data_IF_281820361983
#
_entry.id   IF_281820361983
#
_cell.length_a   1.000
_cell.length_b   1.000
_cell.length_c   1.000
_cell.angle_alpha   90.00
_cell.angle_beta   90.00
_cell.angle_gamma   90.00
#
_symmetry.space_group_name_H-M   'P 1'
#
loop_
_entity.id
_entity.type
_entity.pdbx_description
1 polymer ?
#
# COMPACT_ATOMS: atom_id res chain seq x y z
N UNK A 1 24.58 -9.29 23.71
CA UNK A 1 25.70 -10.29 23.97
C UNK A 1 26.00 -11.19 23.15
N UNK A 2 26.49 -11.91 22.55
CA UNK A 2 26.94 -13.18 21.39
C UNK A 2 26.52 -14.75 22.70
N UNK A 3 27.31 -14.44 23.62
CA UNK A 3 26.37 -15.57 24.54
C UNK A 3 25.05 -15.67 24.65
N UNK A 4 24.04 -14.91 24.57
CA UNK A 4 22.41 -14.54 24.81
C UNK A 4 22.24 -15.21 23.52
N UNK A 5 22.81 -14.40 22.38
CA UNK A 5 22.11 -14.92 20.36
C UNK A 5 22.72 -16.12 20.77
N UNK A 6 23.51 -16.72 20.86
CA UNK A 6 23.95 -18.24 20.83
C UNK A 6 22.78 -19.25 21.39
N UNK A 7 22.22 -19.07 22.64
CA UNK A 7 21.77 -19.77 23.16
C UNK A 7 20.14 -19.67 22.65
N UNK A 8 19.72 -18.21 21.67
CA UNK A 8 18.52 -18.28 20.97
C UNK A 8 18.45 -19.38 20.07
N UNK A 9 19.78 -18.99 19.47
CA UNK A 9 20.52 -19.65 18.05
C UNK A 9 20.05 -21.09 17.76
N UNK A 10 20.60 -21.52 19.37
CA UNK A 10 20.18 -22.95 18.86
C UNK A 10 18.68 -23.33 19.34
N UNK A 11 17.91 -22.80 19.26
CA UNK A 11 16.32 -22.91 19.62
C UNK A 11 15.90 -22.64 18.10
N UNK A 12 16.18 -21.25 17.44
CA UNK A 12 15.33 -20.55 16.40
C UNK A 12 16.21 -20.65 15.14
N UNK A 13 17.69 -21.32 15.15
CA UNK A 13 18.59 -20.77 13.92
C UNK A 13 17.76 -22.04 12.67
N UNK A 14 17.17 -22.33 13.17
CA UNK A 14 16.91 -22.88 11.68
C UNK A 14 15.60 -22.51 11.43
N UNK A 15 14.96 -21.61 11.84
CA UNK A 15 13.98 -20.32 11.51
C UNK A 15 14.83 -19.31 10.54
N UNK A 16 16.19 -19.32 10.53
CA UNK A 16 16.96 -18.07 9.93
C UNK A 16 16.84 -16.82 10.22
N UNK A 17 16.77 -16.55 11.74
CA UNK A 17 16.06 -15.24 11.94
C UNK A 17 17.31 -14.49 11.78
N UNK A 18 16.67 -12.87 11.74
CA UNK A 18 17.96 -11.72 11.44
C UNK A 18 18.52 -11.76 13.22
N UNK A 19 19.93 -11.84 13.01
CA UNK A 19 20.96 -11.60 14.17
C UNK A 19 20.96 -10.13 14.47
N UNK A 20 20.57 -9.10 15.16
CA UNK A 20 20.98 -7.83 15.75
C UNK A 20 21.75 -8.00 16.94
N UNK A 21 22.86 -7.17 16.90
CA UNK A 21 23.72 -7.04 15.88
C UNK A 21 25.05 -6.86 16.08
N UNK A 22 25.82 -6.87 14.65
CA UNK A 22 27.60 -7.01 14.80
C UNK A 22 27.98 -5.13 14.92
N UNK A 23 28.44 -4.93 16.21
CA UNK A 23 29.72 -3.47 16.07
C UNK A 23 30.83 -3.99 16.50
N UNK A 24 31.73 -2.79 16.21
CA UNK A 24 32.76 -2.24 16.55
C UNK A 24 33.41 -3.33 17.50
N UNK A 25 32.64 -3.80 18.82
CA UNK A 25 32.99 -4.56 19.88
C UNK A 25 33.21 -5.93 19.56
N UNK A 26 31.93 -6.86 18.98
CA UNK A 26 31.41 -8.02 18.91
C UNK A 26 31.47 -8.34 17.41
N UNK A 27 31.90 -7.88 16.53
CA UNK A 27 31.62 -8.44 14.92
C UNK A 27 32.38 -9.27 15.03
N UNK A 28 33.07 -10.04 15.66
CA UNK A 28 33.38 -11.32 15.11
C UNK A 28 32.62 -12.21 15.62
N UNK A 29 32.66 -12.22 17.28
CA UNK A 29 31.76 -13.45 17.04
C UNK A 29 30.27 -13.56 16.78
N UNK A 30 30.02 -12.54 16.93
CA UNK A 30 28.52 -12.19 15.80
C UNK A 30 28.88 -13.15 14.27
N UNK A 31 29.73 -12.37 13.87
CA UNK A 31 29.78 -13.17 12.22
C UNK A 31 30.35 -14.99 12.25
N UNK A 32 30.79 -15.12 13.35
CA UNK A 32 30.55 -16.26 13.79
C UNK A 32 29.19 -17.08 13.63
N UNK A 33 28.57 -16.67 14.36
CA UNK A 33 27.49 -17.33 14.92
C UNK A 33 26.79 -17.10 13.93
N UNK A 34 26.56 -15.97 12.85
CA UNK A 34 25.51 -15.68 11.44
C UNK A 34 26.41 -17.21 10.81
N UNK A 35 27.85 -17.19 10.54
CA UNK A 35 27.93 -18.03 9.57
C UNK A 35 27.27 -19.65 10.30
N UNK A 36 27.52 -20.02 11.36
CA UNK A 36 27.35 -20.92 12.06
C UNK A 36 25.88 -21.76 11.76
N UNK A 37 24.91 -20.49 11.99
CA UNK A 37 23.68 -21.02 11.62
C UNK A 37 22.99 -20.87 10.67
N UNK A 38 23.60 -19.83 10.07
CA UNK A 38 23.14 -19.70 7.85
C UNK A 38 22.01 -18.46 8.31
N UNK A 39 22.71 -17.49 9.57
CA UNK A 39 21.86 -16.50 9.79
C UNK A 39 21.82 -14.97 9.04
N UNK A 40 20.84 -14.04 8.31
CA UNK A 40 21.09 -13.03 8.28
C UNK A 40 21.57 -11.85 9.72
N UNK A 41 22.72 -11.04 9.25
CA UNK A 41 23.34 -10.13 10.42
C UNK A 41 23.45 -9.35 10.04
N UNK A 42 22.59 -8.10 11.39
CA UNK A 42 22.53 -6.55 11.21
C UNK A 42 24.07 -6.34 11.47
N UNK A 43 24.55 -4.98 10.65
CA UNK A 43 25.83 -4.10 11.24
C UNK A 43 25.01 -2.52 12.35
N UNK A 44 25.75 -2.34 12.86
CA UNK A 44 25.16 -1.45 13.99
C UNK A 44 26.13 -0.23 13.83
N UNK A 45 25.97 0.32 13.05
CA UNK A 45 26.86 2.17 13.88
C UNK A 45 25.94 3.12 13.77
N UNK A 46 25.65 3.72 15.19
CA UNK A 46 25.03 5.13 14.94
C UNK A 46 25.64 5.81 14.68
N UNK A 47 25.10 6.68 13.87
CA UNK A 47 25.34 7.86 13.02
C UNK A 47 27.04 8.01 12.34
N UNK A 48 27.63 6.79 12.21
CA UNK A 48 28.80 6.59 11.87
C UNK A 48 29.00 5.80 10.87
N UNK A 49 28.51 6.55 9.54
CA UNK A 49 28.87 5.51 8.07
C UNK A 49 30.06 5.08 8.07
N UNK A 50 31.09 5.54 8.48
CA UNK A 50 32.75 5.45 8.09
C UNK A 50 32.54 3.78 8.37
N UNK A 51 32.22 4.21 9.79
CA UNK A 51 32.13 2.80 10.71
C UNK A 51 31.38 1.68 9.99
N UNK A 52 30.24 1.97 10.13
CA UNK A 52 29.19 1.36 9.32
C UNK A 52 29.57 0.23 7.87
N UNK A 53 30.66 1.44 7.06
CA UNK A 53 31.08 0.55 5.96
C UNK A 53 32.57 -0.42 6.04
N UNK A 54 33.22 0.33 6.99
CA UNK A 54 34.53 -0.59 7.73
C UNK A 54 34.16 -1.47 8.21
N UNK A 55 32.70 -1.79 8.67
CA UNK A 55 32.12 -3.12 9.67
C UNK A 55 31.19 -4.08 8.56
N UNK A 56 31.14 -3.61 7.64
CA UNK A 56 30.41 -4.32 6.32
C UNK A 56 31.54 -5.30 5.40
N UNK A 57 32.68 -4.03 5.21
CA UNK A 57 33.82 -4.56 4.72
C UNK A 57 34.53 -5.67 4.54
N UNK A 58 34.47 -5.75 6.48
CA UNK A 58 35.06 -6.79 7.08
C UNK A 58 34.65 -8.56 7.67
N UNK A 59 32.92 -7.51 7.35
CA UNK A 59 32.27 -9.18 7.79
C UNK A 59 31.81 -9.66 6.15
N UNK A 60 32.11 -8.95 4.99
CA UNK A 60 31.99 -9.29 4.06
C UNK A 60 33.27 -10.45 3.53
N UNK A 61 34.71 -9.62 3.69
CA UNK A 61 35.43 -10.65 3.99
C UNK A 61 35.43 -11.57 4.98
N UNK A 62 35.09 -11.68 5.89
CA UNK A 62 34.98 -12.72 7.47
C UNK A 62 34.31 -13.71 6.22
N UNK A 63 33.27 -13.52 5.36
CA UNK A 63 32.53 -14.29 4.46
C UNK A 63 30.73 -14.07 4.69
N UNK A 64 30.45 -13.27 5.45
CA UNK A 64 29.10 -13.19 5.62
C UNK A 64 28.00 -12.28 4.88
N UNK A 65 27.56 -13.01 3.53
CA UNK A 65 27.20 -12.19 2.95
C UNK A 65 25.64 -11.77 2.76
N UNK A 66 24.90 -12.24 4.06
CA UNK A 66 23.78 -11.86 4.22
C UNK A 66 23.34 -10.41 5.29
N UNK A 67 24.05 -9.22 4.85
CA UNK A 67 23.87 -8.39 5.86
C UNK A 67 22.63 -6.98 5.40
N UNK A 68 22.49 -6.45 6.58
CA UNK A 68 21.53 -5.06 7.05
C UNK A 68 22.21 -4.45 8.19
N UNK A 69 22.03 -3.13 7.38
CA UNK A 69 22.67 -1.57 7.83
C UNK A 69 21.44 -1.36 8.88
N UNK A 70 22.24 -0.48 10.16
CA UNK A 70 21.40 0.03 10.70
C UNK A 70 22.50 1.06 11.48
N UNK A 71 21.98 2.07 10.98
CA UNK A 71 23.23 3.85 11.20
C UNK A 71 22.43 3.96 12.13
N UNK A 72 21.45 3.95 12.86
CA UNK A 72 20.47 4.64 14.08
C UNK A 72 19.18 5.49 13.70
N UNK A 73 18.57 5.18 14.46
CA UNK A 73 17.25 5.88 13.96
C UNK A 73 17.08 7.05 15.25
N UNK A 74 17.41 7.95 15.51
CA UNK A 74 17.31 9.34 16.06
C UNK A 74 16.09 9.88 15.63
N UNK A 75 15.36 9.59 16.95
CA UNK A 75 13.73 11.05 16.94
C UNK A 75 13.99 12.07 17.59
N UNK A 76 13.10 13.08 17.13
CA UNK A 76 13.37 14.21 18.12
C UNK A 76 14.10 15.18 17.26
N UNK A 77 15.16 15.77 18.27
CA UNK A 77 15.95 16.47 17.81
C UNK A 77 16.76 15.69 16.59
N UNK A 78 17.10 14.49 17.01
CA UNK A 78 18.10 14.30 15.76
C UNK A 78 17.70 13.58 14.52
N UNK A 79 15.65 13.26 14.41
CA UNK A 79 15.61 13.20 12.68
C UNK A 79 16.36 13.80 12.02
N UNK A 80 16.69 15.10 11.75
CA UNK A 80 17.77 15.36 11.06
C UNK A 80 18.80 14.50 10.41
N UNK A 81 19.30 13.63 11.18
CA UNK A 81 20.65 13.25 11.38
C UNK A 81 20.18 11.72 11.05
N UNK A 82 19.04 11.07 11.33
CA UNK A 82 18.29 9.47 10.78
C UNK A 82 17.53 10.01 9.06
N UNK A 83 17.18 11.16 8.89
CA UNK A 83 17.42 11.53 7.26
C UNK A 83 18.27 11.72 6.54
N UNK A 84 19.33 11.83 6.78
CA UNK A 84 20.73 12.26 6.29
C UNK A 84 21.42 11.20 6.34
N UNK A 85 21.46 10.40 7.00
CA UNK A 85 22.22 8.83 6.68
C UNK A 85 21.58 8.06 6.00
N UNK A 86 20.04 7.73 6.19
CA UNK A 86 19.28 6.84 5.16
C UNK A 86 19.74 7.51 3.67
N UNK A 87 19.12 8.69 3.41
CA UNK A 87 19.73 9.15 2.07
C UNK A 87 20.67 8.89 1.63
N UNK A 88 21.80 9.29 2.62
CA UNK A 88 23.46 9.23 2.01
C UNK A 88 23.72 7.64 1.44
N UNK A 89 23.34 6.42 2.49
CA UNK A 89 23.75 5.32 2.58
C UNK A 89 22.77 4.80 0.65
N UNK A 90 21.09 5.22 0.61
CA UNK A 90 21.16 4.63 -0.26
C UNK A 90 21.46 5.61 -1.70
N UNK A 91 21.84 6.83 -1.56
CA UNK A 91 22.70 7.39 -2.70
C UNK A 91 24.09 6.93 -2.84
N UNK A 92 24.76 6.45 -1.65
CA UNK A 92 26.40 5.79 -2.30
C UNK A 92 26.03 4.48 -2.88
N UNK A 93 24.92 3.27 -2.07
CA UNK A 93 24.98 2.39 -2.78
C UNK A 93 24.25 2.56 -4.49
N UNK A 94 23.68 3.21 -4.60
CA UNK A 94 22.80 3.33 -6.08
C UNK A 94 23.13 3.93 -6.99
N UNK A 95 24.12 5.41 -6.52
CA UNK A 95 24.67 6.64 -7.38
C UNK A 95 25.91 6.30 -7.41
N UNK A 96 26.91 6.30 -6.45
CA UNK A 96 28.62 5.99 -6.59
C UNK A 96 28.43 4.33 -6.52
N UNK A 97 27.69 3.21 -6.96
CA UNK A 97 27.90 2.26 -6.65
C UNK A 97 28.71 1.70 -5.51
N UNK A 98 28.82 2.25 -4.55
CA UNK A 98 29.40 1.30 -3.21
C UNK A 98 28.67 0.35 -2.50
N UNK A 99 29.37 -0.86 -3.38
CA UNK A 99 28.49 -2.41 -2.77
C UNK A 99 28.82 -2.38 -1.34
N UNK A 100 29.52 -2.06 -0.84
CA UNK A 100 29.80 -2.14 1.22
C UNK A 100 28.50 -1.47 1.59
N UNK A 101 28.17 -0.70 1.21
CA UNK A 101 26.80 -0.48 1.85
C UNK A 101 25.33 -0.58 0.89
N UNK A 102 25.86 -0.99 0.05
CA UNK A 102 24.65 -1.96 -1.06
C UNK A 102 23.68 -3.15 -0.59
N UNK A 103 23.16 -2.70 0.99
CA UNK A 103 22.33 -3.89 1.55
C UNK A 103 21.02 -2.97 1.99
N UNK A 104 20.38 -3.85 2.41
CA UNK A 104 18.93 -3.16 3.06
C UNK A 104 19.32 -2.40 4.26
N UNK A 105 18.18 -1.93 4.59
CA UNK A 105 18.70 -0.75 5.41
C UNK A 105 17.46 -0.92 6.81
N UNK A 106 17.91 -1.31 8.12
CA UNK A 106 17.14 -1.28 9.42
C UNK A 106 16.90 0.30 9.65
N UNK A 107 15.69 0.40 10.09
CA UNK A 107 15.06 1.58 10.81
C UNK A 107 14.01 0.93 11.97
N UNK A 108 14.45 1.88 13.24
CA UNK A 108 14.00 1.51 14.12
C UNK A 108 13.12 2.88 14.93
N UNK A 109 12.16 2.66 14.98
CA UNK A 109 11.56 3.98 15.28
C UNK A 109 11.08 3.80 16.91
N UNK A 110 10.90 2.30 17.22
CA UNK A 110 10.83 2.33 18.52
C UNK A 110 11.99 2.93 19.70
N UNK A 111 12.43 3.64 19.14
CA UNK A 111 13.91 4.68 19.71
C UNK A 111 13.03 6.05 20.05
N UNK A 112 12.01 5.61 19.78
CA UNK A 112 10.65 7.92 20.14
C UNK A 112 10.40 7.23 21.43
N UNK A 113 10.25 5.55 21.71
CA UNK A 113 9.98 5.44 23.36
C UNK A 113 11.38 5.57 24.22
N UNK A 114 12.24 5.69 24.14
CA UNK A 114 13.50 6.02 24.69
C UNK A 114 14.06 7.43 24.99
N UNK A 115 13.49 8.01 23.84
CA UNK A 115 13.78 10.21 24.05
C UNK A 115 13.56 10.68 25.29
N UNK A 116 12.36 10.65 26.05
CA UNK A 116 11.98 10.59 27.10
C UNK A 116 11.28 10.02 27.90
N UNK A 117 11.20 8.87 28.67
CA UNK A 117 10.32 7.95 29.53
C UNK A 117 9.27 8.72 30.42
N UNK A 118 9.26 10.17 30.84
CA UNK A 118 8.44 10.73 31.41
C UNK A 118 7.24 11.34 31.00
N UNK A 119 7.20 10.89 28.75
CA UNK A 119 6.60 11.92 27.92
C UNK A 119 5.10 10.51 28.26
N UNK A 120 4.04 11.10 28.14
CA UNK A 120 2.84 10.30 28.00
C UNK A 120 2.79 9.45 26.62
N UNK A 121 2.46 8.25 26.90
CA UNK A 121 2.33 6.94 26.07
C UNK A 121 2.16 7.58 25.04
N UNK A 122 1.20 8.32 24.24
CA UNK A 122 0.19 8.65 23.40
C UNK A 122 1.27 9.88 22.43
N UNK A 123 1.85 10.77 23.08
CA UNK A 123 3.22 11.10 23.13
C UNK A 123 4.36 10.22 21.98
N UNK A 124 5.17 9.53 22.99
CA UNK A 124 5.49 8.57 22.13
C UNK A 124 5.27 7.47 20.75
N UNK A 125 4.07 6.97 21.27
CA UNK A 125 3.19 6.33 20.11
C UNK A 125 3.04 7.37 18.96
N UNK A 126 2.74 8.60 18.71
CA UNK A 126 2.53 9.71 17.95
C UNK A 126 3.95 9.90 17.19
N UNK A 127 5.03 9.62 18.15
CA UNK A 127 6.10 9.99 17.55
C UNK A 127 6.62 8.88 16.66
N UNK A 128 6.75 7.44 17.50
CA UNK A 128 6.71 6.35 16.43
C UNK A 128 6.21 5.84 15.64
N UNK A 129 4.92 6.66 14.96
CA UNK A 129 4.20 6.81 14.14
C UNK A 129 4.86 7.42 13.39
N UNK A 130 5.10 8.82 13.05
CA UNK A 130 5.83 9.59 12.25
C UNK A 130 7.03 9.34 11.83
N UNK A 131 7.94 8.56 12.31
CA UNK A 131 9.12 8.12 12.14
C UNK A 131 9.07 7.02 11.71
N UNK A 132 8.17 5.94 11.56
CA UNK A 132 7.97 4.87 10.56
C UNK A 132 7.77 5.40 9.13
N UNK A 133 6.64 6.50 9.39
CA UNK A 133 6.02 7.27 8.20
C UNK A 133 7.02 7.23 6.92
N UNK A 134 8.67 8.40 7.60
CA UNK A 134 9.33 8.62 7.14
C UNK A 134 10.08 7.80 6.74
N UNK A 135 10.63 6.89 7.33
CA UNK A 135 11.80 5.83 6.74
C UNK A 135 10.89 4.36 5.98
N UNK A 136 10.06 4.41 6.15
CA UNK A 136 9.31 3.75 4.91
C UNK A 136 9.22 4.47 3.56
N UNK A 137 8.86 6.22 3.74
CA UNK A 137 9.32 6.46 2.53
C UNK A 137 10.83 6.84 2.27
N UNK A 138 11.51 6.82 3.32
CA UNK A 138 13.03 6.59 2.98
C UNK A 138 14.03 5.69 2.75
N UNK A 139 13.52 4.65 1.95
CA UNK A 139 14.94 3.40 2.09
C UNK A 139 14.65 2.43 3.01
N UNK A 140 14.08 2.81 4.21
CA UNK A 140 14.28 1.76 5.13
C UNK A 140 13.29 0.40 4.80
N UNK A 141 14.16 -0.46 4.91
CA UNK A 141 14.10 -2.03 4.22
C UNK A 141 12.67 -3.07 5.29
N UNK A 142 13.28 -2.60 6.83
CA UNK A 142 12.91 -3.20 8.28
C UNK A 142 12.87 -2.16 8.80
N UNK A 143 11.40 -2.13 9.74
CA UNK A 143 11.23 -1.41 11.08
C UNK A 143 10.96 -2.33 12.16
N UNK A 144 11.70 -1.96 13.36
CA UNK A 144 11.20 -2.25 14.47
C UNK A 144 10.38 -0.95 14.99
N UNK A 145 9.11 -1.65 15.59
CA UNK A 145 8.36 -1.34 16.05
C UNK A 145 7.93 -1.65 17.40
N UNK A 146 7.38 -0.73 18.69
CA UNK A 146 6.96 -1.28 19.77
C UNK A 146 5.60 -1.10 20.04
N UNK A 147 4.85 -0.48 18.99
CA UNK A 147 3.50 0.35 18.89
C UNK A 147 2.49 -0.72 18.66
N UNK A 148 1.91 -1.53 19.51
CA UNK A 148 0.84 -2.52 18.63
C UNK A 148 -0.61 -1.70 18.51
N UNK A 149 -0.61 -0.37 18.96
CA UNK A 149 -2.36 -0.24 18.52
C UNK A 149 -2.53 0.01 17.39
N UNK A 150 -4.12 -0.01 16.80
CA UNK A 150 -4.24 -0.35 15.34
C UNK A 150 -3.96 1.17 14.75
N UNK A 151 -4.45 2.16 15.72
CA UNK A 151 -4.26 3.90 14.91
C UNK A 151 -2.78 4.24 15.13
N UNK A 152 -1.48 3.80 15.21
CA UNK A 152 -0.31 3.10 15.11
C UNK A 152 -0.24 2.99 13.93
N UNK A 153 -0.39 1.80 13.91
CA UNK A 153 0.16 0.53 12.70
C UNK A 153 -0.35 1.05 11.55
N UNK A 154 -1.80 1.21 11.18
CA UNK A 154 -2.85 1.37 10.16
C UNK A 154 -2.53 2.36 9.10
N UNK A 155 -2.00 3.87 9.61
CA UNK A 155 -1.32 4.52 9.10
C UNK A 155 0.17 4.16 7.86
N UNK A 156 0.85 3.38 8.87
CA UNK A 156 1.89 3.21 8.15
C UNK A 156 2.22 1.91 7.48
N UNK A 157 0.80 1.02 7.44
CA UNK A 157 0.46 -0.20 6.53
C UNK A 157 -0.01 0.89 4.99
N UNK A 158 -0.74 1.21 5.86
CA UNK A 158 -1.70 2.32 4.39
C UNK A 158 -0.06 2.86 3.38
N UNK A 159 0.32 3.47 4.49
CA UNK A 159 1.89 4.16 3.29
C UNK A 159 2.66 3.79 2.74
N UNK A 160 2.89 2.13 3.24
CA UNK A 160 3.78 1.30 2.65
C UNK A 160 3.22 0.48 1.45
N UNK A 161 1.52 0.46 1.46
CA UNK A 161 0.89 0.05 0.50
C UNK A 161 1.01 1.14 -0.73
N UNK A 162 0.73 2.69 -0.46
CA UNK A 162 0.67 3.23 -1.46
C UNK A 162 1.91 3.53 -2.02
N UNK A 163 2.49 3.96 -1.40
CA UNK A 163 4.61 4.31 -2.05
C UNK A 163 4.93 3.03 -2.18
N UNK A 164 4.46 1.99 -2.16
CA UNK A 164 5.28 0.11 -2.62
C UNK A 164 4.29 0.20 -4.30
N UNK A 165 3.82 0.65 -4.68
CA UNK A 165 2.86 0.43 -5.52
C UNK A 165 3.11 0.72 -6.74
N UNK A 166 3.19 -0.34 -8.04
CA UNK A 166 4.17 0.44 -9.45
C UNK A 166 3.31 1.18 -9.37
N UNK A 167 4.13 2.43 -10.15
CA UNK A 167 3.16 3.40 -10.42
C UNK A 167 3.22 3.54 -11.97
N UNK A 168 3.38 2.34 -12.91
CA UNK A 168 3.35 2.46 -14.51
C UNK A 168 1.73 1.17 -14.07
N UNK A 169 1.60 0.69 -13.19
CA UNK A 169 0.37 -0.37 -13.28
C UNK A 169 -0.78 0.28 -12.09
N UNK A 170 -1.61 0.96 -13.07
CA UNK A 170 -3.03 1.28 -12.09
C UNK A 170 -3.54 -0.50 -11.10
N UNK A 171 -3.77 -0.24 -9.98
CA UNK A 171 -4.29 -1.65 -9.65
C UNK A 171 -6.41 -1.54 -9.55
N UNK A 172 -6.44 -2.73 -10.58
CA UNK A 172 -7.60 -2.70 -11.35
C UNK A 172 -8.19 -3.87 -10.57
N UNK A 173 -9.29 -4.19 -11.12
CA UNK A 173 -10.05 -5.06 -10.34
C UNK A 173 -10.60 -5.93 -11.44
N UNK A 174 -11.13 -6.79 -11.63
CA UNK A 174 -11.24 -7.67 -12.92
C UNK A 174 -12.49 -6.97 -13.90
N UNK A 175 -13.12 -6.66 -15.13
CA UNK A 175 -13.67 -5.91 -15.54
C UNK A 175 -15.19 -6.92 -15.73
N UNK A 176 -16.79 -6.75 -15.76
CA UNK A 176 -17.94 -7.21 -15.92
C UNK A 176 -18.44 -7.32 -14.92
N UNK A 177 -19.68 -8.01 -14.02
CA UNK A 177 -21.12 -7.62 -13.71
C UNK A 177 -20.47 -8.10 -12.14
N UNK A 178 -20.93 -7.36 -11.02
CA UNK A 178 -20.98 -7.37 -9.89
C UNK A 178 -22.22 -7.34 -9.29
N UNK A 179 -22.84 -8.02 -8.08
CA UNK A 179 -24.10 -8.05 -7.52
C UNK A 179 -23.93 -7.83 -6.51
N UNK A 180 -24.72 -7.14 -5.84
CA UNK A 180 -25.18 -6.32 -4.29
C UNK A 180 -26.63 -6.97 -3.78
N UNK A 181 -26.11 -7.01 -2.40
CA UNK A 181 -27.31 -7.88 -2.12
C UNK A 181 -28.26 -9.01 -2.82
N UNK A 182 -29.37 -9.27 -3.33
CA UNK A 182 -30.33 -10.07 -3.54
C UNK A 182 -31.10 -9.23 -4.63
N UNK A 183 -30.35 -9.12 -6.25
CA UNK A 183 -30.96 -7.74 -7.16
C UNK A 183 -32.43 -8.81 -8.01
N UNK A 184 -33.33 -8.41 -8.36
CA UNK A 184 -34.23 -8.85 -9.35
C UNK A 184 -34.12 -7.95 -10.56
N UNK A 185 -35.02 -8.39 -11.74
CA UNK A 185 -35.24 -8.08 -12.70
C UNK A 185 -35.59 -6.78 -12.93
N UNK A 186 -35.69 -5.59 -11.82
CA UNK A 186 -36.14 -4.57 -12.15
C UNK A 186 -35.34 -3.89 -10.83
N UNK A 187 -34.40 -4.62 -10.07
CA UNK A 187 -33.17 -3.49 -9.81
C UNK A 187 -32.14 -3.07 -10.95
N UNK A 188 -31.81 -1.67 -10.35
CA UNK A 188 -30.62 -0.43 -10.85
C UNK A 188 -29.29 -1.41 -11.36
N UNK A 189 -29.30 -1.21 -12.45
CA UNK A 189 -27.86 -1.22 -12.98
C UNK A 189 -27.27 0.25 -13.13
N UNK A 190 -25.95 0.14 -12.34
CA UNK A 190 -24.88 0.84 -12.45
C UNK A 190 -23.39 0.66 -12.59
N UNK A 191 -22.87 1.70 -13.29
CA UNK A 191 -21.51 1.80 -14.37
C UNK A 191 -20.42 2.57 -13.54
N UNK A 192 -19.24 1.36 -13.31
CA UNK A 192 -17.97 2.13 -12.65
C UNK A 192 -16.57 1.86 -13.69
N UNK A 193 -15.94 2.66 -13.06
CA UNK A 193 -14.24 1.90 -13.61
C UNK A 193 -13.80 1.10 -13.09
N UNK A 194 -12.93 0.46 -13.62
CA UNK A 194 -12.22 -1.18 -12.95
C UNK A 194 -10.90 -0.82 -12.21
N UNK A 195 -10.97 0.69 -12.11
CA UNK A 195 -9.62 1.29 -11.35
C UNK A 195 -10.09 1.05 -9.77
N UNK A 196 -9.24 0.21 -9.01
CA UNK A 196 -9.24 -0.64 -7.69
C UNK A 196 -10.02 0.28 -6.47
N UNK A 197 -9.29 1.46 -6.87
CA UNK A 197 -10.24 2.65 -5.16
C UNK A 197 -11.35 3.15 -6.16
N UNK A 198 -11.62 3.44 -7.35
CA UNK A 198 -12.73 3.93 -7.58
C UNK A 198 -14.01 2.32 -7.43
N UNK A 199 -13.90 1.28 -7.83
CA UNK A 199 -14.56 0.15 -7.64
C UNK A 199 -14.88 0.32 -6.00
N UNK A 200 -13.99 -0.02 -5.25
CA UNK A 200 -13.99 -0.46 -3.43
C UNK A 200 -14.92 0.70 -3.07
N UNK A 201 -14.47 2.10 -3.56
CA UNK A 201 -15.36 3.23 -2.98
C UNK A 201 -16.56 2.97 -3.43
N UNK A 202 -17.11 2.95 -4.33
CA UNK A 202 -18.27 2.39 -4.99
C UNK A 202 -18.88 1.58 -4.41
N UNK A 203 -18.11 0.43 -4.49
CA UNK A 203 -18.71 -0.81 -3.76
C UNK A 203 -19.07 -0.77 -1.85
N UNK A 204 -18.40 -0.27 -1.22
CA UNK A 204 -18.53 0.19 -0.06
C UNK A 204 -19.95 1.13 0.28
N UNK A 205 -19.95 2.39 -0.52
CA UNK A 205 -20.88 3.15 -0.19
C UNK A 205 -22.76 2.09 -0.98
N UNK A 206 -22.68 1.04 -1.82
CA UNK A 206 -23.45 0.46 -2.36
C UNK A 206 -24.00 -0.49 -0.99
N UNK A 207 -22.85 -0.78 -0.62
CA UNK A 207 -22.75 -2.10 0.51
C UNK A 207 -23.74 -1.30 1.80
N UNK A 208 -23.29 -0.09 1.91
CA UNK A 208 -23.58 0.49 3.12
C UNK A 208 -25.22 0.75 3.09
N UNK A 209 -25.54 1.04 1.97
CA UNK A 209 -27.06 1.75 1.50
C UNK A 209 -27.94 0.52 1.56
N UNK A 210 -27.52 -0.71 1.72
CA UNK A 210 -28.75 -2.35 1.81
C UNK A 210 -28.99 -2.01 0.71
N UNK A 211 -29.19 -1.61 -0.69
CA UNK A 211 -30.13 -1.73 -1.82
C UNK A 211 -29.53 -2.91 -2.61
N UNK A 212 -30.19 -3.71 -3.13
CA UNK A 212 -29.98 -4.73 -4.29
C UNK A 212 -29.42 -4.19 -5.49
N UNK A 213 -28.76 -4.49 -5.90
CA UNK A 213 -28.44 -3.63 -7.50
C UNK A 213 -26.71 -4.32 -8.17
N UNK A 214 -27.03 -4.48 -9.67
CA UNK A 214 -25.79 -4.28 -10.32
C UNK A 214 -25.23 -3.33 -10.22
N UNK A 215 -23.65 -3.56 -10.58
CA UNK A 215 -23.02 -2.64 -10.94
C UNK A 215 -21.84 -3.92 -11.85
N UNK A 216 -21.97 -2.55 -13.25
CA UNK A 216 -21.10 -3.04 -14.31
C UNK A 216 -19.36 -2.27 -14.20
N UNK A 217 -18.55 -3.15 -14.05
CA UNK A 217 -17.30 -2.53 -13.96
C UNK A 217 -16.71 -2.73 -15.50
N UNK A 218 -16.70 -1.64 -15.91
CA UNK A 218 -15.96 -0.95 -17.17
C UNK A 218 -14.38 -1.08 -17.10
N UNK A 219 -13.74 -2.12 -17.52
CA UNK A 219 -12.01 -1.99 -18.27
C UNK A 219 -11.81 -0.25 -18.41
N UNK A 220 -11.19 0.16 -18.21
CA UNK A 220 -10.84 1.53 -17.96
C UNK A 220 -9.19 1.30 -18.00
N UNK A 221 -8.53 0.40 -18.24
CA UNK A 221 -7.48 -0.13 -17.85
C UNK A 221 -6.31 0.48 -16.83
N UNK A 222 -7.42 0.44 -15.69
CA UNK A 222 -7.18 0.67 -14.27
C UNK A 222 -7.35 2.31 -14.48
N UNK A 223 -7.89 2.96 -14.92
CA UNK A 223 -8.31 4.40 -14.52
C UNK A 223 -8.84 4.78 -13.92
N UNK A 224 -9.14 5.97 -13.43
CA UNK A 224 -10.40 6.37 -12.25
C UNK A 224 -11.74 6.98 -13.55
N UNK A 225 -12.47 6.98 -13.26
CA UNK A 225 -13.82 7.33 -14.45
C UNK A 225 -13.41 8.68 -14.77
N UNK A 226 -13.10 10.14 -14.09
CA UNK A 226 -12.55 11.33 -14.77
C UNK A 226 -11.41 11.18 -15.77
N UNK A 227 -10.47 10.62 -15.35
CA UNK A 227 -8.93 10.14 -16.25
C UNK A 227 -9.18 9.30 -17.53
N UNK A 228 -10.31 8.23 -16.78
CA UNK A 228 -10.63 7.33 -18.18
C UNK A 228 -11.45 7.64 -19.27
N UNK A 229 -12.39 8.71 -19.12
CA UNK A 229 -13.04 9.56 -19.62
C UNK A 229 -12.25 10.87 -20.23
N UNK A 230 -11.44 11.25 -19.61
CA UNK A 230 -10.38 12.45 -20.59
C UNK A 230 -9.18 11.53 -21.57
N UNK A 231 -9.22 10.13 -20.89
CA UNK A 231 -8.05 9.73 -21.77
C UNK A 231 -8.53 8.43 -22.33
N UNK A 232 -10.08 8.98 -22.94
CA UNK A 232 -11.03 7.99 -23.81
C UNK A 232 -10.65 6.34 -23.80
N UNK A 233 -10.66 5.88 -22.14
CA UNK A 233 -10.67 4.42 -21.81
C UNK A 233 -11.92 4.07 -21.39
N UNK A 234 -12.58 5.16 -21.25
CA UNK A 234 -14.04 4.76 -20.68
C UNK A 234 -14.91 5.48 -22.12
N UNK A 235 -15.76 4.56 -23.14
CA UNK A 235 -16.29 4.72 -24.18
C UNK A 235 -17.12 4.09 -24.17
N UNK A 236 -18.21 4.67 -25.39
CA UNK A 236 -19.40 4.02 -25.77
C UNK A 236 -19.42 3.00 -25.96
N UNK A 237 -18.37 2.73 -27.14
CA UNK A 237 -18.04 1.06 -27.01
C UNK A 237 -17.76 0.01 -26.16
N UNK A 238 -16.83 0.26 -25.53
CA UNK A 238 -16.85 -0.24 -24.01
C UNK A 238 -17.66 -0.43 -22.96
N UNK A 239 -18.52 0.24 -22.78
CA UNK A 239 -19.83 -0.03 -22.02
C UNK A 239 -20.68 -0.69 -22.80
N UNK A 240 -20.63 -1.06 -24.11
CA UNK A 240 -21.58 -1.82 -24.96
C UNK A 240 -20.96 -3.12 -24.76
N UNK A 241 -19.54 -3.20 -24.92
CA UNK A 241 -18.79 -4.30 -24.61
C UNK A 241 -19.46 -4.54 -23.38
N UNK A 242 -19.07 -3.93 -22.49
CA UNK A 242 -19.41 -4.78 -20.88
C UNK A 242 -20.54 -5.25 -20.76
N UNK A 243 -21.63 -4.73 -20.97
CA UNK A 243 -22.92 -4.71 -21.21
C UNK A 243 -23.21 -6.49 -22.09
N UNK A 244 -22.83 -6.33 -23.20
CA UNK A 244 -23.11 -7.48 -23.53
C UNK A 244 -22.19 -8.68 -22.82
N UNK A 245 -21.23 -8.43 -22.78
CA UNK A 245 -20.32 -9.59 -22.27
C UNK A 245 -20.24 -10.03 -20.57
N UNK A 246 -21.48 -9.39 -20.12
CA UNK A 246 -21.57 -9.44 -18.60
C UNK A 246 -23.06 -9.99 -18.62
N UNK A 247 -23.33 -10.26 -19.26
CA UNK A 247 -24.95 -10.78 -19.42
C UNK A 247 -26.13 -10.25 -18.78
N UNK A 248 -25.54 -8.59 -18.66
CA UNK A 248 -26.44 -7.95 -17.26
C UNK A 248 -28.12 -8.40 -18.49
N UNK A 249 -28.06 -7.99 -19.77
CA UNK A 249 -29.01 -8.18 -20.59
C UNK A 249 -30.46 -9.10 -20.75
N UNK A 250 -29.98 -10.06 -19.98
CA UNK A 250 -30.71 -11.14 -19.38
C UNK A 250 -30.89 -11.61 -17.95
N UNK A 251 -30.38 -10.57 -17.26
CA UNK A 251 -30.94 -10.35 -15.53
C UNK A 251 -31.94 -9.13 -15.35
N UNK A 252 -32.09 -8.22 -16.22
CA UNK A 252 -33.11 -7.03 -16.01
C UNK A 252 -33.51 -6.97 -17.05
N UNK A 253 -35.03 -6.81 -17.16
CA UNK A 253 -36.44 -6.12 -17.75
C UNK A 253 -36.13 -4.98 -18.25
N UNK A 254 -35.45 -3.75 -17.57
CA UNK A 254 -35.31 -2.36 -18.27
C UNK A 254 -34.49 -3.04 -19.30
N UNK A 255 -34.02 -1.38 -20.19
CA UNK A 255 -32.76 -1.03 -20.50
C UNK A 255 -32.32 0.32 -19.89
N UNK A 256 -31.86 0.26 -18.67
CA UNK A 256 -31.37 1.79 -18.01
C UNK A 256 -30.57 1.06 -17.05
N UNK A 257 -29.27 2.41 -17.63
CA UNK A 257 -27.61 2.33 -17.21
C UNK A 257 -28.00 3.64 -16.19
N UNK A 258 -27.24 3.49 -14.88
CA UNK A 258 -26.93 4.75 -14.10
C UNK A 258 -25.10 4.86 -14.39
N UNK A 259 -24.76 6.01 -14.77
CA UNK A 259 -23.79 6.37 -15.12
C UNK A 259 -22.67 7.29 -13.97
N UNK A 260 -21.80 7.10 -13.24
CA UNK A 260 -21.07 8.45 -13.19
C UNK A 260 -21.13 9.55 -13.44
N UNK A 261 -21.60 10.65 -12.24
CA UNK A 261 -22.18 12.10 -12.64
C UNK A 261 -20.44 12.56 -13.57
N UNK A 262 -19.16 12.30 -13.09
CA UNK A 262 -18.29 12.61 -14.11
C UNK A 262 -17.87 12.22 -15.38
N UNK A 263 -19.17 10.84 -15.73
CA UNK A 263 -19.39 10.59 -17.24
C UNK A 263 -20.37 11.22 -17.88
N UNK A 264 -21.16 12.26 -17.48
CA UNK A 264 -22.41 12.64 -17.81
C UNK A 264 -22.51 12.85 -19.57
N UNK A 265 -20.90 13.57 -19.63
CA UNK A 265 -20.75 14.31 -21.55
C UNK A 265 -20.98 13.10 -22.19
N UNK A 266 -20.57 11.55 -21.83
CA UNK A 266 -21.06 10.33 -22.60
C UNK A 266 -22.38 9.93 -22.68
N UNK A 267 -23.51 10.23 -22.56
CA UNK A 267 -24.44 10.03 -22.35
C UNK A 267 -25.42 9.62 -23.33
N UNK A 268 -25.33 10.70 -24.32
CA UNK A 268 -25.56 10.59 -25.64
C UNK A 268 -25.49 9.73 -26.04
N UNK A 269 -23.49 9.45 -26.63
CA UNK A 269 -22.75 8.41 -27.15
C UNK A 269 -23.12 7.17 -26.98
N UNK A 270 -23.61 6.89 -25.44
CA UNK A 270 -23.83 5.81 -24.78
C UNK A 270 -25.34 4.86 -25.49
N UNK A 271 -26.23 6.06 -24.98
CA UNK A 271 -27.43 6.26 -25.35
C UNK A 271 -27.75 5.21 -27.01
N UNK A 272 -26.58 5.95 -27.75
CA UNK A 272 -26.82 5.59 -29.22
C UNK A 272 -26.05 4.29 -29.51
N UNK A 273 -25.12 3.95 -28.71
CA UNK A 273 -23.95 2.72 -28.95
C UNK A 273 -24.83 1.67 -28.59
N UNK A 274 -25.78 1.77 -27.39
CA UNK A 274 -26.10 0.45 -26.75
C UNK A 274 -27.89 0.76 -26.76
N UNK A 275 -28.49 1.25 -26.81
CA UNK A 275 -30.01 1.80 -26.54
C UNK A 275 -30.54 1.54 -25.70
N UNK A 276 -29.54 1.42 -24.65
CA UNK A 276 -30.17 1.78 -23.00
C UNK A 276 -30.60 3.58 -23.03
N UNK A 277 -31.35 3.62 -21.93
CA UNK A 277 -31.52 4.81 -21.63
C UNK A 277 -30.45 4.83 -20.73
N UNK A 278 -29.79 6.27 -20.39
CA UNK A 278 -28.90 6.58 -19.63
C UNK A 278 -29.04 7.53 -18.61
N UNK A 279 -29.24 7.14 -17.36
CA UNK A 279 -29.20 7.92 -16.26
C UNK A 279 -28.17 8.52 -15.65
N UNK A 280 -28.44 9.77 -15.44
CA UNK A 280 -26.80 10.35 -14.84
C UNK A 280 -26.79 10.66 -13.04
N UNK A 281 -25.92 9.52 -12.25
CA UNK A 281 -25.86 9.08 -10.85
C UNK A 281 -25.10 10.46 -10.57
N UNK A 282 -24.82 10.17 -9.14
CA UNK A 282 -24.13 11.90 -8.68
C UNK A 282 -22.59 11.69 -9.05
N UNK A 283 -21.90 13.08 -9.03
CA UNK A 283 -20.45 12.83 -9.13
C UNK A 283 -19.60 12.63 -7.88
N UNK A 284 -20.16 12.00 -6.86
CA UNK A 284 -19.71 11.09 -6.09
C UNK A 284 -20.37 9.81 -5.49
N UNK A 285 -20.07 8.73 -5.09
CA UNK A 285 -20.67 7.16 -4.48
C UNK A 285 -21.04 7.63 -3.33
N UNK A 286 -20.81 8.55 -2.39
CA UNK A 286 -21.69 8.44 -1.24
C UNK A 286 -23.12 9.00 -1.40
N UNK A 287 -23.26 9.95 -2.80
CA UNK A 287 -24.76 10.29 -3.03
C UNK A 287 -25.55 9.36 -3.88
N UNK A 288 -25.27 7.98 -3.39
CA UNK A 288 -25.68 6.53 -4.48
C UNK A 288 -27.06 6.48 -3.70
N UNK A 289 -27.31 6.18 -2.59
CA UNK A 289 -28.00 5.82 -1.82
C UNK A 289 -29.19 6.52 -1.92
N UNK A 290 -29.37 8.10 -1.63
CA UNK A 290 -29.84 9.02 -2.04
C UNK A 290 -30.60 9.03 -3.67
N UNK A 291 -29.75 8.87 -4.21
CA UNK A 291 -29.94 9.09 -5.95
C UNK A 291 -31.10 7.90 -5.90
N UNK A 292 -30.75 6.83 -5.87
CA UNK A 292 -31.41 5.54 -5.82
C UNK A 292 -32.47 5.55 -5.01
N UNK A 293 -33.14 6.36 -4.13
CA UNK A 293 -33.85 6.16 -3.27
C UNK A 293 -35.05 7.48 -3.93
N UNK A 294 -34.42 8.71 -4.84
CA UNK A 294 -35.68 9.39 -5.29
C UNK A 294 -35.80 9.57 -6.93
N UNK A 295 -34.65 8.40 -7.44
CA UNK A 295 -34.96 8.51 -8.68
C UNK A 295 -35.19 7.03 -9.31
N UNK A 296 -35.69 5.86 -8.68
CA UNK A 296 -35.32 4.63 -9.08
C UNK A 296 -36.94 4.02 -7.76
N UNK A 297 -37.63 3.16 -8.65
CA UNK A 297 -38.00 3.09 -9.99
C UNK A 297 -37.75 4.31 -11.33
N UNK A 298 -37.50 4.70 -12.02
CA UNK A 298 -37.53 5.73 -13.02
C UNK A 298 -39.14 5.96 -13.08
N UNK A 299 -39.22 6.95 -12.89
CA UNK A 299 -40.93 7.77 -13.68
C UNK A 299 -40.90 7.04 -15.00
N UNK A 300 -41.94 6.75 -15.13
CA UNK A 300 -42.47 6.51 -17.10
C UNK A 300 -42.03 7.71 -17.63
N UNK A 301 -41.84 7.81 -18.73
CA UNK A 301 -41.72 9.34 -19.85
C UNK A 301 -41.98 8.37 -21.10
#
# INVERSE_FOLDING_TARGET
DPKCMEEALKIAGDRRPLIYAATKRNWREMAELALKYKCPLAVFSPNDLKTLKSLSKTLLEYGVEDLLLDPGTFPGEGLADTWNNFVMLRRLACKEEDELLGFPLIGVPLTAWLVNPAEPETIKQWREAYVAGMLISLFADLLIMHSIEGWVLLPNVILRQNIYTDPRKPVAVEPGLRTFGSPDEMSPVLLTSNFALTYYTVAADIEASKKDCYLLVADTEGLAVECAVAGRKLTAEGIADVIKSSGVEQKVKHRKLIIPGRAARLKGEIEDATGWGVMVGPLDSSGIPKYLADNWPPKET
#
